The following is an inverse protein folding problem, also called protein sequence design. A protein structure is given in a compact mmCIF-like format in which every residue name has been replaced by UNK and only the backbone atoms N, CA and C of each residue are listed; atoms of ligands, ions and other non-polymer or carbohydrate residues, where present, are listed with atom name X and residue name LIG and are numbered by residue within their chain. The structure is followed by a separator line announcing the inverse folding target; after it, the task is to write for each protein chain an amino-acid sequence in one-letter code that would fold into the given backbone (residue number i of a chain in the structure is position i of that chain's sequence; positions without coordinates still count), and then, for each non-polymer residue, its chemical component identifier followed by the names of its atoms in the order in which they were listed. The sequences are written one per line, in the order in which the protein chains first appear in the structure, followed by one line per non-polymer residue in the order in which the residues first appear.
data_IF_509646021873
#
_entry.id   IF_509646021873
#
_cell.length_a   1.000
_cell.length_b   1.000
_cell.length_c   1.000
_cell.angle_alpha   90.00
_cell.angle_beta   90.00
_cell.angle_gamma   90.00
#
_symmetry.space_group_name_H-M   'P 1'
#
loop_
_entity.id
_entity.type
_entity.pdbx_description
1 polymer ?
#
# COMPACT_ATOMS: atom_id res chain seq x y z
N UNK A 1 1.12 12.54 -22.40
CA UNK A 1 2.58 11.78 -21.97
C UNK A 1 2.26 10.75 -21.83
N UNK A 2 3.03 9.95 -21.79
CA UNK A 2 2.76 8.42 -21.58
C UNK A 2 3.94 7.92 -19.94
N UNK A 3 3.44 7.74 -19.36
CA UNK A 3 4.03 7.44 -17.82
C UNK A 3 4.14 6.06 -17.54
N UNK A 4 4.76 5.80 -16.41
CA UNK A 4 5.30 4.35 -16.99
C UNK A 4 6.53 4.12 -17.42
N UNK A 5 7.07 4.94 -18.02
CA UNK A 5 8.15 4.55 -18.94
C UNK A 5 9.56 4.93 -18.06
N UNK A 6 10.88 4.95 -18.58
CA UNK A 6 12.03 5.53 -18.20
C UNK A 6 12.11 6.94 -18.19
N UNK A 7 11.48 7.59 -18.88
CA UNK A 7 11.45 9.13 -18.88
C UNK A 7 10.59 10.14 -18.20
N UNK A 8 9.74 9.13 -18.05
CA UNK A 8 8.14 9.93 -17.11
C UNK A 8 7.24 8.41 -16.27
N UNK A 9 8.35 8.27 -15.37
CA UNK A 9 7.76 7.06 -14.84
C UNK A 9 6.81 7.31 -13.60
N UNK A 10 5.95 6.37 -12.91
CA UNK A 10 5.05 6.80 -12.10
C UNK A 10 6.18 7.30 -10.24
N UNK A 11 5.53 8.62 -10.17
CA UNK A 11 6.40 8.99 -8.75
C UNK A 11 5.53 8.28 -7.48
N UNK A 12 6.21 8.01 -6.95
CA UNK A 12 5.60 7.44 -5.95
C UNK A 12 5.68 8.18 -4.71
N UNK A 13 4.81 8.76 -3.98
CA UNK A 13 5.27 9.94 -2.58
C UNK A 13 5.89 9.31 -1.62
N UNK A 14 6.44 9.83 -0.98
CA UNK A 14 7.49 9.41 0.53
C UNK A 14 6.56 9.23 1.16
N UNK A 15 6.50 8.42 2.57
CA UNK A 15 5.76 8.07 3.52
C UNK A 15 4.92 8.94 3.99
N UNK A 16 5.08 10.29 4.41
CA UNK A 16 5.49 11.51 5.21
C UNK A 16 3.78 11.86 4.86
N UNK A 17 2.95 11.34 4.17
CA UNK A 17 1.37 12.16 4.04
C UNK A 17 0.91 11.93 5.53
N UNK A 18 -0.16 13.39 5.66
CA UNK A 18 -1.12 13.23 7.08
C UNK A 18 -1.79 11.87 6.99
N UNK A 19 -2.94 11.60 8.04
CA UNK A 19 -3.14 10.24 7.88
C UNK A 19 -4.74 10.55 8.66
N UNK A 20 -5.49 11.05 8.53
CA UNK A 20 -6.50 11.41 8.88
C UNK A 20 -7.43 10.39 9.40
N UNK A 21 -7.97 9.48 9.46
CA UNK A 21 -8.17 8.03 9.81
C UNK A 21 -7.30 7.52 11.05
N UNK A 22 -6.17 7.46 11.13
CA UNK A 22 -4.83 6.96 12.06
C UNK A 22 -5.19 8.29 13.34
N UNK A 23 -4.77 9.99 12.78
CA UNK A 23 -5.16 10.25 13.58
C UNK A 23 -6.57 10.99 14.60
N UNK A 24 -7.72 10.24 13.90
CA UNK A 24 -8.98 10.29 14.32
C UNK A 24 -8.69 9.18 15.72
N UNK A 25 -8.22 7.85 14.89
CA UNK A 25 -8.28 7.34 16.50
C UNK A 25 -7.19 7.29 17.01
N UNK A 26 -6.00 7.67 17.35
CA UNK A 26 -5.37 8.22 18.29
C UNK A 26 -6.43 9.04 19.59
N UNK A 27 -6.70 10.12 19.17
CA UNK A 27 -7.99 11.17 19.73
C UNK A 27 -8.95 10.27 20.68
N UNK A 28 -9.41 8.90 20.21
CA UNK A 28 -10.25 8.21 20.73
C UNK A 28 -9.43 7.38 21.80
N UNK A 29 -8.23 6.94 22.13
CA UNK A 29 -7.19 6.17 22.46
C UNK A 29 -8.03 4.61 22.97
N UNK A 30 -8.26 3.84 21.84
CA UNK A 30 -9.10 2.82 21.23
C UNK A 30 -8.24 1.65 21.33
N UNK A 31 -6.49 2.02 21.41
CA UNK A 31 -5.51 0.63 20.94
C UNK A 31 -4.95 0.35 22.54
N UNK A 32 -5.72 -1.28 23.13
CA UNK A 32 -5.11 -1.56 24.12
C UNK A 32 -4.30 -2.47 23.39
N UNK A 33 -3.54 -2.53 22.30
CA UNK A 33 -2.22 -3.84 22.29
C UNK A 33 -1.07 -3.21 22.75
N UNK A 34 -0.27 -3.72 23.99
CA UNK A 34 0.77 -3.27 24.46
C UNK A 34 1.53 -4.87 24.36
N UNK A 35 1.59 -5.86 23.41
CA UNK A 35 2.18 -6.89 23.70
C UNK A 35 3.86 -6.58 23.19
N UNK A 36 4.67 -6.57 23.90
CA UNK A 36 6.06 -6.01 23.21
C UNK A 36 6.98 -7.22 23.04
N UNK A 37 6.24 -8.55 22.96
CA UNK A 37 7.30 -9.47 22.70
C UNK A 37 7.18 -10.29 21.51
N UNK A 38 6.41 -9.29 20.81
CA UNK A 38 5.88 -9.98 18.57
C UNK A 38 7.21 -9.46 18.05
N UNK A 39 8.00 -10.06 17.07
CA UNK A 39 9.01 -9.08 16.25
C UNK A 39 8.64 -9.61 14.87
N UNK A 40 8.37 -9.44 13.29
CA UNK A 40 9.10 -10.01 12.14
C UNK A 40 7.27 -9.92 11.56
N UNK A 41 7.11 -10.80 11.15
CA UNK A 41 6.18 -11.42 10.41
C UNK A 41 4.65 -11.31 10.96
N UNK A 42 5.05 -11.73 12.44
CA UNK A 42 3.86 -11.89 13.44
C UNK A 42 2.95 -10.59 13.74
N UNK A 43 4.12 -9.73 13.88
CA UNK A 43 3.63 -8.30 14.30
C UNK A 43 2.78 -7.39 13.41
N UNK A 44 2.92 -7.52 12.11
CA UNK A 44 2.39 -7.08 11.04
C UNK A 44 0.51 -7.42 11.13
N UNK A 45 0.92 -9.06 11.35
CA UNK A 45 -0.81 -9.44 11.36
C UNK A 45 -1.34 -9.22 12.50
N UNK A 46 -0.59 -9.12 14.28
CA UNK A 46 -0.86 -8.24 15.22
C UNK A 46 -1.85 -6.95 14.88
N UNK A 47 -1.17 -6.03 14.52
CA UNK A 47 -1.38 -4.97 13.99
C UNK A 47 -2.46 -5.03 13.41
N UNK A 48 -2.74 -5.53 12.74
CA UNK A 48 -3.48 -6.00 11.61
C UNK A 48 -5.13 -6.38 12.36
N UNK A 49 -4.84 -7.51 13.00
CA UNK A 49 -6.15 -7.65 13.88
C UNK A 49 -6.09 -7.40 14.95
N UNK A 50 -5.13 -6.73 15.63
CA UNK A 50 -5.30 -5.67 16.74
C UNK A 50 -6.07 -4.35 16.70
N UNK A 51 -6.33 -3.84 15.17
CA UNK A 51 -6.96 -2.77 14.97
C UNK A 51 -8.64 -2.71 14.82
N UNK A 52 -9.22 -2.58 15.85
CA UNK A 52 -10.99 -2.29 15.56
C UNK A 52 -11.37 -1.16 14.08
N UNK A 53 -10.40 -0.58 13.81
CA UNK A 53 -10.83 0.86 13.15
C UNK A 53 -11.09 0.35 11.58
N UNK A 54 -10.23 -1.10 11.17
CA UNK A 54 -10.13 -2.17 9.69
C UNK A 54 -11.50 -2.45 10.15
N UNK A 55 -12.19 -2.30 8.63
CA UNK A 55 -12.84 -2.72 7.47
C UNK A 55 -12.91 -4.74 7.90
N UNK A 56 -13.95 -5.62 8.09
CA UNK A 56 -13.39 -6.97 8.01
C UNK A 56 -12.55 -7.05 6.72
N UNK A 57 -12.88 -6.16 5.33
CA UNK A 57 -12.78 -6.08 3.99
C UNK A 57 -11.16 -5.69 4.36
N UNK A 58 -10.53 -5.04 4.69
CA UNK A 58 -9.65 -4.70 5.16
C UNK A 58 -8.60 -4.70 5.52
N UNK A 59 -9.17 -5.83 6.69
CA UNK A 59 -8.25 -7.30 7.01
C UNK A 59 -7.42 -7.71 6.32
N UNK A 60 -8.62 -8.83 5.66
CA UNK A 60 -8.48 -9.75 4.56
C UNK A 60 -7.62 -9.44 3.51
N UNK A 61 -7.63 -8.38 3.44
CA UNK A 61 -6.39 -7.91 1.99
C UNK A 61 -5.34 -7.89 2.63
N UNK A 62 -5.46 -6.84 4.14
CA UNK A 62 -4.20 -6.54 4.32
C UNK A 62 -3.19 -8.22 4.86
N UNK A 63 -4.02 -8.99 4.83
CA UNK A 63 -3.32 -10.23 5.21
C UNK A 63 -3.00 -11.12 3.95
N UNK A 64 -3.77 -10.46 2.92
CA UNK A 64 -3.29 -11.39 1.71
C UNK A 64 -2.14 -10.66 1.01
N UNK A 65 -2.06 -9.13 1.06
CA UNK A 65 -0.68 -8.55 1.06
C UNK A 65 0.60 -9.09 1.75
N UNK A 66 0.22 -9.15 2.81
CA UNK A 66 0.94 -9.94 3.69
C UNK A 66 1.32 -11.10 3.74
N UNK A 67 1.20 -12.23 2.97
CA UNK A 67 1.24 -13.38 2.55
C UNK A 67 2.22 -12.99 0.93
N UNK A 68 1.37 -12.36 0.21
CA UNK A 68 1.77 -12.15 -1.21
C UNK A 68 3.23 -11.44 -1.23
N UNK A 69 3.30 -10.52 -0.13
CA UNK A 69 4.99 -9.63 -0.18
C UNK A 69 5.99 -10.81 0.73
N UNK A 70 5.45 -11.81 2.14
CA UNK A 70 6.40 -11.85 3.39
C UNK A 70 6.54 -13.80 3.46
N UNK A 71 5.55 -14.22 2.61
CA UNK A 71 5.29 -15.56 2.88
C UNK A 71 6.08 -16.26 1.75
N UNK A 72 7.43 -17.62 2.00
CA UNK A 72 8.28 -17.80 1.29
C UNK A 72 7.52 -19.15 0.01
N UNK A 73 7.50 -18.45 -1.01
CA UNK A 73 7.25 -19.14 -2.43
C UNK A 73 7.78 -18.21 -3.77
N UNK A 74 7.84 -17.00 -3.41
CA UNK A 74 8.50 -16.38 -4.49
C UNK A 74 10.18 -16.26 -4.83
N UNK A 75 10.30 -17.25 -5.72
CA UNK A 75 11.72 -16.62 -6.71
C UNK A 75 11.92 -15.50 -6.79
N UNK A 76 10.79 -14.36 -6.71
CA UNK A 76 10.79 -13.54 -7.03
C UNK A 76 11.16 -12.39 -5.95
N UNK A 77 12.57 -11.91 -5.82
CA UNK A 77 12.98 -11.14 -4.56
C UNK A 77 12.64 -9.85 -5.13
N UNK A 78 11.42 -9.47 -5.46
CA UNK A 78 10.85 -7.66 -4.75
C UNK A 78 11.06 -7.97 -3.05
N UNK A 79 12.24 -7.03 -2.87
CA UNK A 79 11.74 -6.47 -1.04
C UNK A 79 10.65 -5.63 -1.12
N UNK A 80 10.28 -6.28 0.02
CA UNK A 80 8.92 -5.63 0.44
C UNK A 80 8.84 -4.22 0.53
N UNK A 81 9.93 -3.80 0.68
CA UNK A 81 10.65 -2.39 0.54
C UNK A 81 10.10 -1.70 -0.87
N UNK A 82 10.62 -2.45 -2.00
CA UNK A 82 10.15 -1.85 -3.79
C UNK A 82 8.77 -2.20 -3.91
N UNK A 83 7.85 -3.14 -3.81
CA UNK A 83 6.73 -3.72 -3.54
C UNK A 83 6.28 -4.48 -5.12
N UNK A 84 5.48 -3.70 -5.34
CA UNK A 84 4.58 -4.23 -6.85
C UNK A 84 3.69 -3.34 -7.31
N UNK A 85 3.59 -3.26 -8.57
CA UNK A 85 2.49 -2.43 -9.69
C UNK A 85 1.40 -3.02 -10.24
N UNK A 86 0.29 -2.90 -9.32
CA UNK A 86 -1.11 -3.61 -9.19
C UNK A 86 -1.88 -3.13 -10.21
N UNK A 87 -2.75 -4.20 -11.04
CA UNK A 87 -3.97 -3.93 -12.19
C UNK A 87 -5.14 -3.46 -10.99
N UNK A 88 -5.86 -2.61 -10.78
CA UNK A 88 -6.91 -2.35 -10.07
C UNK A 88 -8.57 -2.47 -10.55
N UNK A 89 -7.90 -2.31 -12.25
CA UNK A 89 -9.81 -2.56 -12.66
C UNK A 89 -9.50 -3.98 -13.05
N UNK A 90 -10.88 -4.38 -13.21
CA UNK A 90 -11.11 -5.46 -13.99
C UNK A 90 -11.03 -5.59 -15.18
N UNK A 91 -9.97 -6.98 -15.75
CA UNK A 91 -9.36 -6.78 -17.03
C UNK A 91 -10.32 -6.68 -18.17
N UNK A 92 -11.67 -7.02 -17.61
CA UNK A 92 -13.14 -6.63 -19.00
C UNK A 92 -13.33 -5.40 -19.19
N UNK A 93 -12.45 -4.54 -18.38
CA UNK A 93 -12.77 -3.07 -18.91
C UNK A 93 -12.28 -2.42 -19.97
N UNK A 94 -13.30 -2.25 -20.79
CA UNK A 94 -12.68 -1.57 -21.99
C UNK A 94 -11.68 -0.29 -21.93
N UNK A 95 -11.62 0.11 -21.21
CA UNK A 95 -10.80 1.08 -20.62
C UNK A 95 -8.89 0.68 -20.80
N UNK A 96 -8.90 -1.23 -20.36
CA UNK A 96 -7.64 -1.84 -20.92
C UNK A 96 -7.39 -2.14 -21.97
N UNK A 97 -8.40 -1.99 -23.23
CA UNK A 97 -8.10 -2.27 -24.50
C UNK A 97 -8.03 -1.11 -25.51
N UNK A 98 -7.39 -0.05 -24.92
CA UNK A 98 -7.10 0.76 -25.76
C UNK A 98 -5.74 1.63 -25.05
N UNK A 99 -5.26 1.10 -24.09
CA UNK A 99 -4.51 1.94 -22.95
C UNK A 99 -2.99 0.80 -23.33
N UNK A 100 -2.52 -0.20 -23.79
CA UNK A 100 -1.95 -1.07 -23.85
C UNK A 100 -0.73 -0.47 -24.84
N UNK A 101 -1.05 0.93 -25.02
CA UNK A 101 0.32 1.64 -25.67
C UNK A 101 1.46 1.96 -25.58
N UNK A 102 1.93 2.31 -23.52
CA UNK A 102 2.20 3.09 -22.71
C UNK A 102 3.25 2.10 -22.37
N UNK A 103 3.85 1.53 -22.86
CA UNK A 103 5.13 0.32 -23.05
C UNK A 103 6.47 0.99 -23.50
N UNK A 104 7.55 0.98 -23.12
CA UNK A 104 8.63 0.68 -23.41
C UNK A 104 9.40 -0.42 -22.97
N UNK A 105 9.91 -0.99 -23.55
CA UNK A 105 10.54 -2.51 -23.15
C UNK A 105 10.32 -3.32 -21.92
N UNK A 106 9.13 -3.89 -22.20
CA UNK A 106 8.22 -4.32 -21.22
C UNK A 106 7.92 -4.78 -20.06
N UNK A 107 8.68 -3.30 -19.20
CA UNK A 107 8.79 -2.88 -18.05
C UNK A 107 7.72 -1.93 -18.31
N UNK A 108 7.61 -1.29 -16.41
CA UNK A 108 6.29 -0.42 -16.01
C UNK A 108 7.33 0.48 -14.82
N UNK A 109 8.22 1.61 -15.22
CA UNK A 109 8.95 1.97 -14.68
C UNK A 109 8.39 3.34 -13.08
N UNK A 110 9.06 3.04 -12.09
CA UNK A 110 8.31 3.57 -10.64
C UNK A 110 9.69 4.33 -10.27
N UNK A 111 9.09 5.42 -9.96
CA UNK A 111 10.32 6.65 -9.00
C UNK A 111 9.57 6.45 -7.80
N UNK A 112 10.66 5.97 -6.63
CA UNK A 112 10.80 6.07 -5.29
C UNK A 112 11.73 6.22 -4.78
N UNK A 113 11.96 7.21 -3.10
CA UNK A 113 13.42 7.38 -2.82
C UNK A 113 14.28 7.77 -3.70
N UNK A 114 14.25 8.33 -5.03
CA UNK A 114 15.09 8.94 -5.68
C UNK A 114 15.94 7.81 -6.90
N UNK A 115 15.04 6.63 -6.56
CA UNK A 115 15.59 5.32 -7.98
C UNK A 115 14.41 5.36 -8.54
N UNK A 116 14.86 4.84 -9.57
CA UNK A 116 13.87 4.45 -11.05
C UNK A 116 13.71 2.70 -11.07
N UNK A 117 12.78 2.51 -10.84
CA UNK A 117 12.45 0.78 -10.48
C UNK A 117 11.81 0.25 -11.65
N UNK A 118 12.10 -0.82 -12.56
CA UNK A 118 11.57 -1.27 -13.39
C UNK A 118 10.48 -2.58 -12.91
N UNK A 119 9.31 -2.50 -13.35
CA UNK A 119 8.62 -3.44 -12.73
C UNK A 119 7.60 -4.78 -14.48
N UNK A 120 8.38 -5.75 -14.29
CA UNK A 120 7.87 -6.44 -15.69
C UNK A 120 5.93 -6.44 -15.96
N UNK A 121 5.98 -6.53 -17.00
CA UNK A 121 5.03 -6.76 -17.71
C UNK A 121 4.19 -8.34 -18.38
N UNK A 122 3.17 -8.83 -18.00
CA UNK A 122 2.08 -8.15 -17.93
C UNK A 122 2.03 -8.35 -16.27
N UNK A 123 1.48 -6.85 -15.97
CA UNK A 123 1.34 -6.27 -14.53
C UNK A 123 0.34 -7.27 -13.53
N UNK A 124 0.13 -7.73 -12.39
CA UNK A 124 -0.42 -8.68 -12.10
C UNK A 124 -1.98 -8.11 -11.78
N UNK A 125 -3.00 -8.37 -11.85
CA UNK A 125 -4.15 -7.70 -11.93
C UNK A 125 -4.54 -8.37 -10.26
N UNK A 126 -5.14 -7.29 -9.56
CA UNK A 126 -5.57 -7.84 -8.00
C UNK A 126 -6.79 -8.25 -7.78
N UNK A 127 -7.41 -8.06 -8.40
CA UNK A 127 -8.84 -8.22 -8.27
C UNK A 127 -9.09 -9.31 -9.06
N UNK A 128 -8.33 -10.18 -10.03
CA UNK A 128 -8.23 -11.68 -10.26
C UNK A 128 -7.61 -12.37 -8.98
N UNK A 129 -6.24 -11.83 -8.63
CA UNK A 129 -5.43 -12.24 -7.51
C UNK A 129 -6.05 -12.60 -6.11
N UNK A 130 -7.33 -11.24 -5.61
CA UNK A 130 -8.01 -11.68 -4.75
C UNK A 130 -9.01 -12.77 -4.84
N UNK A 131 -9.47 -12.69 -5.75
CA UNK A 131 -10.44 -13.81 -5.89
C UNK A 131 -10.06 -15.18 -5.90
N UNK A 132 -9.00 -15.42 -6.35
CA UNK A 132 -8.58 -16.65 -6.09
C UNK A 132 -8.03 -17.24 -4.63
N UNK A 133 -7.45 -16.02 -3.93
CA UNK A 133 -7.88 -15.84 -2.17
C UNK A 133 -8.96 -16.49 -1.79
N UNK A 134 -9.55 -16.40 -2.93
CA UNK A 134 -11.49 -16.25 -2.07
C UNK A 134 -11.89 -14.88 -1.77
N UNK A 135 -11.69 -14.06 -1.87
CA UNK A 135 -12.18 -12.49 -1.39
C UNK A 135 -12.36 -11.73 -2.63
N UNK A 136 -13.42 -11.91 -2.75
CA UNK A 136 -14.58 -11.15 -3.76
C UNK A 136 -15.16 -9.77 -3.47
N UNK A 137 -14.08 -8.66 -4.25
CA UNK A 137 -14.18 -7.71 -4.55
C UNK A 137 -14.75 -6.82 -5.56
N UNK A 138 -15.44 -5.77 -5.74
CA UNK A 138 -15.67 -4.60 -7.03
C UNK A 138 -14.14 -3.64 -6.56
N UNK A 139 -13.89 -3.55 -7.92
CA UNK A 139 -12.81 -2.34 -8.17
C UNK A 139 -13.12 -1.04 -7.57
N UNK A 140 -14.39 -0.37 -7.13
CA UNK A 140 -14.96 0.45 -6.57
C UNK A 140 -14.42 0.51 -4.91
N UNK A 141 -14.78 -0.95 -4.21
CA UNK A 141 -14.64 -1.06 -3.64
C UNK A 141 -13.42 -1.41 -2.87
N UNK A 142 -12.12 -2.16 -3.78
CA UNK A 142 -11.37 -2.44 -3.42
C UNK A 142 -10.32 -1.42 -3.15
N UNK A 143 -10.31 -0.18 -3.84
CA UNK A 143 -9.72 1.04 -3.77
C UNK A 143 -10.28 2.08 -2.19
N UNK A 144 -11.55 1.56 -1.97
CA UNK A 144 -11.71 2.36 -0.86
C UNK A 144 -10.92 1.75 0.01
N UNK A 145 -10.78 0.23 0.25
CA UNK A 145 -10.23 -0.33 1.03
C UNK A 145 -8.69 -0.07 1.04
N UNK A 146 -7.97 0.06 -0.08
CA UNK A 146 -6.72 0.01 -0.13
C UNK A 146 -6.57 1.78 0.78
N UNK A 147 -7.35 2.81 0.28
CA UNK A 147 -7.17 4.30 0.77
C UNK A 147 -7.14 3.54 2.40
N UNK A 148 -7.83 2.90 3.04
CA UNK A 148 -8.16 2.76 4.30
C UNK A 148 -6.90 2.22 4.64
N UNK A 149 -6.38 1.17 4.23
CA UNK A 149 -5.15 0.42 4.67
C UNK A 149 -4.28 1.41 4.80
N UNK A 150 -4.18 2.32 3.61
CA UNK A 150 -3.03 3.44 3.24
C UNK A 150 -3.20 4.43 4.48
N UNK A 151 -4.00 4.85 5.03
CA UNK A 151 -4.40 5.54 6.20
C UNK A 151 -4.12 5.30 7.74
N UNK A 152 -4.38 4.20 7.75
CA UNK A 152 -3.62 3.19 8.79
C UNK A 152 -1.98 2.59 8.92
N UNK A 153 -1.33 3.31 7.67
CA UNK A 153 -0.24 2.96 7.47
C UNK A 153 0.42 1.17 7.53
N UNK A 154 -0.63 0.75 6.85
CA UNK A 154 -0.35 -0.72 6.37
C UNK A 154 0.13 -0.90 5.18
N UNK A 155 0.13 -0.13 4.23
CA UNK A 155 0.39 -0.13 2.68
C UNK A 155 0.66 1.68 2.44
N UNK A 156 1.64 1.56 1.68
CA UNK A 156 1.49 2.83 0.74
C UNK A 156 1.24 2.86 -1.04
N UNK A 157 0.32 3.70 -1.27
CA UNK A 157 -0.22 4.03 -2.16
C UNK A 157 0.95 4.77 -3.07
N UNK A 158 1.46 4.45 -4.09
CA UNK A 158 1.78 5.84 -5.09
C UNK A 158 0.84 6.43 -5.52
N UNK A 159 0.59 7.85 -5.70
CA UNK A 159 -0.01 8.83 -6.20
C UNK A 159 -0.66 8.41 -7.54
N UNK A 160 -1.96 8.81 -7.77
CA UNK A 160 -1.80 9.10 -9.32
C UNK A 160 -0.71 9.65 -9.70
N UNK A 161 -0.10 9.71 -10.83
CA UNK A 161 0.04 10.82 -11.57
C UNK A 161 -0.44 12.11 -11.56
N UNK A 162 0.69 13.22 -11.89
CA UNK A 162 0.58 14.12 -12.18
C UNK A 162 -0.37 13.92 -13.44
N UNK A 163 -1.66 13.09 -13.48
CA UNK A 163 -2.37 13.17 -14.93
C UNK A 163 -3.04 14.30 -14.77
N UNK A 164 -3.65 14.66 -15.95
CA UNK A 164 -4.53 15.71 -16.17
C UNK A 164 -5.93 15.64 -15.35
N UNK A 165 -6.18 16.00 -14.61
CA UNK A 165 -7.16 16.13 -14.05
C UNK A 165 -8.44 15.58 -14.34
N UNK A 166 -8.69 16.08 -15.67
CA UNK A 166 -9.70 16.03 -16.55
C UNK A 166 -10.04 13.88 -17.42
N UNK A 167 -8.84 13.22 -16.83
CA UNK A 167 -8.79 12.01 -17.43
C UNK A 167 -9.00 10.73 -16.12
N UNK A 168 -9.69 9.46 -16.34
CA UNK A 168 -10.58 8.46 -15.76
C UNK A 168 -9.06 8.24 -14.64
N UNK A 169 -9.64 7.58 -13.82
CA UNK A 169 -8.80 7.03 -12.53
C UNK A 169 -7.78 5.77 -13.23
N UNK A 170 -6.60 6.42 -13.17
CA UNK A 170 -5.63 5.12 -13.59
C UNK A 170 -6.01 3.72 -13.16
N UNK A 171 -5.43 2.81 -14.18
CA UNK A 171 -5.87 1.72 -13.82
C UNK A 171 -5.12 0.80 -13.09
N UNK A 172 -3.75 1.45 -13.02
CA UNK A 172 -3.14 0.46 -12.29
C UNK A 172 -2.91 1.37 -10.83
N UNK A 173 -1.91 0.16 -9.58
CA UNK A 173 -1.59 1.11 -8.31
C UNK A 173 0.04 0.39 -7.63
N UNK A 174 1.00 1.36 -7.62
CA UNK A 174 2.04 0.63 -7.35
C UNK A 174 1.98 0.95 -5.63
N UNK A 175 2.08 -0.53 -4.95
CA UNK A 175 1.61 -0.81 -3.35
C UNK A 175 2.71 -1.60 -2.94
N UNK A 176 3.16 -0.92 -1.50
CA UNK A 176 4.17 -1.60 -0.74
C UNK A 176 3.82 -1.69 0.86
N UNK A 177 4.49 -2.89 1.35
CA UNK A 177 3.65 -2.76 2.47
C UNK A 177 4.79 -1.39 3.26
N UNK A 178 4.30 -1.09 4.50
CA UNK A 178 4.69 0.52 5.21
C UNK A 178 5.88 -0.43 6.46
N UNK A 179 7.33 -0.49 5.93
CA UNK A 179 8.01 -0.85 7.18
C UNK A 179 7.80 -0.86 8.53
N UNK A 180 7.42 0.70 8.85
CA UNK A 180 6.97 0.34 9.89
C UNK A 180 5.53 -0.57 10.81
N UNK A 181 5.02 -1.05 10.01
CA UNK A 181 3.52 -1.62 10.49
C UNK A 181 4.55 -3.02 10.31
N UNK A 182 6.10 -3.68 10.05
CA UNK A 182 6.64 -5.01 10.25
C UNK A 182 7.41 -4.44 11.19
N UNK A 183 7.76 -3.81 11.55
CA UNK A 183 9.16 -3.64 12.31
C UNK A 183 8.67 -3.13 14.03
N UNK A 184 7.01 -2.43 14.18
CA UNK A 184 6.93 -2.01 15.60
C UNK A 184 5.51 -2.28 15.84
N UNK A 185 5.70 -2.65 16.57
CA UNK A 185 3.56 -2.55 17.19
C UNK A 185 2.80 -1.18 17.04
N UNK A 186 1.38 -1.54 16.40
CA UNK A 186 0.48 -0.06 16.25
C UNK A 186 0.92 0.61 16.71
N UNK A 187 1.08 0.47 18.60
CA UNK A 187 0.92 1.48 19.51
C UNK A 187 2.40 2.82 19.03
N UNK A 188 3.64 2.49 18.48
CA UNK A 188 4.34 2.85 18.32
C UNK A 188 3.98 3.83 17.34
N UNK A 189 3.06 3.63 16.36
CA UNK A 189 2.89 4.53 14.84
C UNK A 189 1.57 5.54 16.03
N UNK A 190 1.44 5.29 16.82
CA UNK A 190 -0.04 5.80 18.11
C UNK A 190 1.01 7.18 18.58
N UNK A 191 1.94 7.24 18.76
CA UNK A 191 2.88 8.02 19.59
C UNK A 191 2.23 9.57 19.42
N UNK A 192 1.40 9.98 19.89
CA UNK A 192 1.31 11.73 19.92
C UNK A 192 2.01 12.36 19.86
N UNK A 193 2.11 13.70 19.48
CA UNK A 193 2.43 14.71 19.67
C UNK A 193 3.31 15.23 20.82
N UNK A 194 2.52 14.45 22.00
CA UNK A 194 3.09 14.57 23.11
C UNK A 194 4.30 14.12 23.57
N UNK A 195 4.59 13.08 23.18
CA UNK A 195 6.37 12.73 23.34
C UNK A 195 7.25 13.69 22.73
N UNK A 196 7.20 14.21 21.48
CA UNK A 196 7.77 14.89 20.64
C UNK A 196 8.06 16.30 21.75
N UNK A 197 7.16 17.22 22.20
CA UNK A 197 7.40 17.94 22.84
C UNK A 197 7.61 17.99 24.26
N UNK A 198 7.79 17.01 24.72
CA UNK A 198 8.19 16.49 26.36
C UNK A 198 9.72 16.23 26.21
N UNK A 199 10.42 15.90 24.78
CA UNK A 199 11.56 15.62 24.62
C UNK A 199 12.61 16.72 24.26
N UNK A 200 11.96 18.40 23.99
CA UNK A 200 12.63 19.22 24.56
C UNK A 200 12.89 19.98 25.11
N UNK A 201 12.70 19.83 26.54
CA UNK A 201 12.43 20.12 28.44
C UNK A 201 13.73 19.69 28.87
N UNK A 202 15.04 19.25 28.82
CA UNK A 202 15.96 18.47 29.22
C UNK A 202 17.49 18.92 28.47
N UNK A 203 17.73 20.35 28.77
CA UNK A 203 18.97 21.12 29.03
C UNK A 203 18.45 22.42 29.08
#
# INVERSE_FOLDING_TARGET
MKIGTEENPLVATLDKVARPLLEAALRDNSFEFKDEHTYGIELFLNNVAGNEHLSKMAIRIAIFFHNYFLSDDAERSTDYEDGEVFMTTDPNSRTLINGHEDYIDNEFYVRYAGSTIGFPIPLPNLVSLLAESNILISSSNLMKTLKELHEFNYLTLSPPPNYPKSKNRTPWRHIRLYKGMIEKPLYYHIKSKADLEGSTSSN
#
